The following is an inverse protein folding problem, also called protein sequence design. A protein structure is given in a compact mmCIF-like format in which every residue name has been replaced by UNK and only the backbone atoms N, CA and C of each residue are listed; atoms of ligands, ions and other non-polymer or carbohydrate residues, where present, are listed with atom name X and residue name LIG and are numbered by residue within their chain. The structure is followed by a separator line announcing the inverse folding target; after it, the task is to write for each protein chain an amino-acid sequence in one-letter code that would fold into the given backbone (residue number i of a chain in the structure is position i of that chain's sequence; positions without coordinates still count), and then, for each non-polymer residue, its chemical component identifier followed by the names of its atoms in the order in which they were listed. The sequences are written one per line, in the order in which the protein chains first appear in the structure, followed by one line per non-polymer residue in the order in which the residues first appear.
data_IF_893728697582
#
_entry.id   IF_893728697582
#
_cell.length_a   1.000
_cell.length_b   1.000
_cell.length_c   1.000
_cell.angle_alpha   90.00
_cell.angle_beta   90.00
_cell.angle_gamma   90.00
#
_symmetry.space_group_name_H-M   'P 1'
#
loop_
_entity.id
_entity.type
_entity.pdbx_description
1 polymer ?
#
# COMPACT_ATOMS: atom_id res chain seq x y z
N UNK A 1 20.20 -21.17 -18.09
CA UNK A 1 20.67 -19.96 -17.92
C UNK A 1 20.16 -19.22 -16.08
N UNK A 2 20.80 -19.05 -15.21
CA UNK A 2 20.38 -18.72 -14.08
C UNK A 2 19.98 -17.00 -14.69
N UNK A 3 18.41 -16.71 -14.58
CA UNK A 3 18.44 -14.95 -14.95
C UNK A 3 18.58 -14.58 -14.13
N UNK A 4 19.78 -13.74 -14.59
CA UNK A 4 20.47 -12.32 -13.57
C UNK A 4 18.94 -11.69 -13.23
N UNK A 5 19.28 -11.59 -11.65
CA UNK A 5 17.77 -10.62 -11.05
C UNK A 5 18.29 -9.18 -11.44
N UNK A 6 17.60 -7.88 -11.94
CA UNK A 6 18.00 -6.80 -12.51
C UNK A 6 17.45 -5.75 -11.71
N UNK A 7 18.07 -5.40 -10.34
CA UNK A 7 17.44 -4.13 -9.29
C UNK A 7 16.66 -2.91 -9.99
N UNK A 8 15.57 -3.06 -9.40
CA UNK A 8 14.52 -2.03 -9.95
C UNK A 8 14.67 -1.09 -8.96
N UNK A 9 14.70 0.75 -9.05
CA UNK A 9 14.00 1.81 -7.91
C UNK A 9 12.65 2.21 -9.00
N UNK A 10 11.59 2.18 -7.93
CA UNK A 10 10.75 2.30 -8.73
C UNK A 10 10.25 4.02 -8.07
N UNK A 11 10.15 5.01 -9.07
CA UNK A 11 9.55 6.37 -8.74
C UNK A 11 8.02 7.13 -9.00
N UNK A 12 7.59 7.08 -8.08
CA UNK A 12 6.18 7.46 -7.78
C UNK A 12 6.08 8.76 -7.53
N UNK A 13 5.25 9.77 -8.43
CA UNK A 13 5.43 11.23 -8.17
C UNK A 13 3.91 12.03 -8.67
N UNK A 14 3.44 12.93 -8.63
CA UNK A 14 2.72 13.72 -8.91
C UNK A 14 3.31 14.24 -10.24
N UNK A 15 4.32 14.86 -10.57
CA UNK A 15 4.81 15.64 -11.96
C UNK A 15 6.25 15.01 -12.18
N UNK A 16 6.37 14.88 -13.35
CA UNK A 16 7.38 14.19 -14.10
C UNK A 16 8.57 15.09 -13.64
N UNK A 17 9.63 14.85 -13.28
CA UNK A 17 10.78 15.92 -13.33
C UNK A 17 12.04 15.17 -14.60
N UNK A 18 12.45 15.96 -15.32
CA UNK A 18 13.14 15.34 -16.43
C UNK A 18 14.90 15.06 -15.56
N UNK A 19 15.12 15.44 -14.88
CA UNK A 19 16.36 15.61 -13.41
C UNK A 19 15.94 13.89 -13.58
N UNK A 20 15.60 13.42 -13.62
CA UNK A 20 15.49 11.60 -13.34
C UNK A 20 16.20 11.09 -14.85
N UNK A 21 15.66 11.79 -15.71
CA UNK A 21 16.83 11.07 -16.92
C UNK A 21 18.38 11.61 -16.74
N UNK A 22 18.57 12.90 -16.35
CA UNK A 22 20.05 13.15 -16.34
C UNK A 22 20.52 12.53 -15.14
N UNK A 23 20.33 11.89 -14.16
CA UNK A 23 20.62 10.92 -13.04
C UNK A 23 21.06 9.88 -13.86
N UNK A 24 19.92 8.68 -14.25
CA UNK A 24 19.71 8.02 -14.77
C UNK A 24 19.98 7.32 -15.74
N UNK A 25 20.06 8.11 -16.61
CA UNK A 25 20.55 8.15 -18.24
C UNK A 25 18.82 7.37 -18.98
N UNK A 26 18.45 8.26 -20.48
CA UNK A 26 17.41 8.13 -20.73
C UNK A 26 17.17 6.15 -20.81
N UNK A 27 18.04 5.66 -21.30
CA UNK A 27 18.07 4.38 -21.70
C UNK A 27 17.48 3.24 -20.48
N UNK A 28 18.19 3.99 -19.36
CA UNK A 28 17.85 3.24 -17.69
C UNK A 28 16.30 3.14 -17.51
N UNK A 29 15.32 4.60 -17.61
CA UNK A 29 14.46 4.75 -17.16
C UNK A 29 13.11 3.97 -18.38
N UNK A 30 11.80 3.99 -17.69
CA UNK A 30 10.73 3.59 -18.41
C UNK A 30 9.74 4.40 -17.51
N UNK A 31 9.64 5.77 -18.04
CA UNK A 31 7.79 6.22 -17.56
C UNK A 31 6.55 6.02 -17.75
N UNK A 32 5.72 5.53 -16.81
CA UNK A 32 4.61 5.14 -17.52
C UNK A 32 3.46 5.92 -16.75
N UNK A 33 2.33 6.61 -17.42
CA UNK A 33 1.77 7.61 -16.87
C UNK A 33 0.41 6.46 -16.16
N UNK A 34 -0.15 6.60 -14.74
CA UNK A 34 -1.17 6.69 -14.07
C UNK A 34 -2.43 7.12 -14.09
N UNK A 35 -3.10 5.74 -15.03
CA UNK A 35 -4.74 6.49 -15.02
C UNK A 35 -5.57 5.37 -14.63
N UNK A 36 -7.14 6.07 -14.56
CA UNK A 36 -7.89 4.99 -13.79
C UNK A 36 -8.24 3.64 -14.41
N UNK A 37 -7.79 3.43 -15.62
CA UNK A 37 -7.72 2.73 -16.29
C UNK A 37 -6.75 1.97 -16.99
N UNK A 38 -5.47 2.24 -16.89
CA UNK A 38 -4.27 1.78 -17.32
C UNK A 38 -3.68 0.88 -16.30
N UNK A 39 -3.92 -0.11 -17.15
CA UNK A 39 -2.91 -1.24 -16.26
C UNK A 39 -0.92 -1.12 -16.86
N UNK A 40 0.00 -1.84 -15.27
CA UNK A 40 1.21 -1.47 -15.44
C UNK A 40 1.96 -2.51 -16.04
N UNK A 41 2.60 -2.91 -17.07
CA UNK A 41 3.30 -3.39 -17.59
C UNK A 41 4.26 -4.28 -16.56
N UNK A 42 4.78 -3.96 -15.28
CA UNK A 42 5.29 -5.03 -14.47
C UNK A 42 4.71 -4.53 -13.24
N UNK A 43 4.32 -6.13 -12.97
CA UNK A 43 3.61 -6.64 -11.60
C UNK A 43 4.06 -6.23 -10.86
N UNK A 44 4.70 -5.66 -10.28
CA UNK A 44 5.69 -5.17 -8.87
C UNK A 44 5.46 -3.92 -9.47
N UNK A 45 5.48 -2.81 -10.15
CA UNK A 45 5.05 -1.78 -10.61
C UNK A 45 3.47 -1.56 -9.75
N UNK A 46 2.49 -2.34 -10.67
CA UNK A 46 1.24 -2.44 -9.77
C UNK A 46 0.93 -2.60 -8.38
N UNK A 47 1.24 -3.49 -7.96
CA UNK A 47 1.58 -3.91 -6.59
C UNK A 47 1.74 -2.51 -5.49
N UNK A 48 3.30 -1.78 -6.26
CA UNK A 48 3.71 -0.27 -5.16
C UNK A 48 2.53 0.51 -5.97
N UNK A 49 1.99 0.39 -6.73
CA UNK A 49 1.00 1.93 -7.28
C UNK A 49 -0.07 1.91 -6.54
N UNK A 50 -0.92 0.69 -6.04
CA UNK A 50 -2.14 0.61 -5.62
C UNK A 50 -1.32 0.70 -3.57
N UNK A 51 -0.14 0.30 -3.38
CA UNK A 51 0.19 1.14 -1.87
C UNK A 51 0.75 2.50 -2.21
N UNK A 52 1.21 2.63 -2.84
CA UNK A 52 1.50 4.19 -3.17
C UNK A 52 0.12 5.13 -3.05
N UNK A 53 -0.85 5.08 -3.76
CA UNK A 53 -1.98 5.23 -3.49
C UNK A 53 -3.12 5.78 -2.21
N UNK A 54 -2.91 4.31 -1.72
CA UNK A 54 -3.43 4.25 -0.48
C UNK A 54 -3.24 4.92 0.79
N UNK A 55 -1.58 5.73 0.28
CA UNK A 55 -1.11 5.72 1.83
C UNK A 55 -0.90 7.65 1.47
N UNK A 56 -0.59 7.90 0.23
CA UNK A 56 0.12 9.28 -0.41
C UNK A 56 -1.25 10.03 -1.62
N UNK A 57 -1.88 9.07 -1.55
CA UNK A 57 -3.17 9.90 -2.52
C UNK A 57 -2.59 9.71 -3.80
N UNK A 58 -3.36 9.74 -5.10
CA UNK A 58 -3.24 9.64 -6.16
C UNK A 58 -1.87 9.62 -6.89
N UNK A 59 -1.03 9.25 -7.27
CA UNK A 59 -0.20 9.09 -7.98
C UNK A 59 -0.36 9.22 -9.04
N UNK A 60 0.68 10.08 -10.37
CA UNK A 60 0.11 10.61 -11.88
C UNK A 60 0.92 9.70 -12.60
N UNK A 61 2.00 9.46 -12.36
CA UNK A 61 2.99 8.42 -12.93
C UNK A 61 3.80 7.23 -11.84
N UNK A 62 4.53 6.29 -12.88
CA UNK A 62 5.45 6.32 -12.41
C UNK A 62 6.62 6.05 -13.06
N UNK A 63 8.14 6.37 -12.47
CA UNK A 63 9.38 5.55 -13.26
C UNK A 63 10.03 4.57 -12.66
N UNK A 64 10.08 3.39 -13.72
CA UNK A 64 11.16 2.57 -13.46
C UNK A 64 12.60 2.57 -13.81
N UNK A 65 12.97 2.68 -12.97
CA UNK A 65 15.04 2.93 -13.26
C UNK A 65 15.61 1.31 -13.21
N UNK A 66 16.12 1.06 -14.24
CA UNK A 66 17.29 -0.48 -13.92
C UNK A 66 18.40 0.17 -13.90
N UNK A 67 19.23 -0.91 -13.50
CA UNK A 67 20.56 -0.83 -14.05
C UNK A 67 21.20 0.61 -13.14
N UNK A 68 20.94 0.94 -12.43
CA UNK A 68 21.33 2.72 -11.47
C UNK A 68 22.42 1.71 -10.72
N UNK A 69 23.66 3.13 -10.51
CA UNK A 69 24.39 2.56 -9.46
C UNK A 69 24.10 3.72 -8.41
N UNK A 70 24.64 3.21 -6.84
CA UNK A 70 25.10 3.80 -5.60
C UNK A 70 25.10 5.10 -5.99
N UNK A 71 25.87 5.88 -6.55
CA UNK A 71 26.30 7.24 -7.34
C UNK A 71 25.22 7.76 -7.68
N UNK A 72 24.55 7.37 -8.34
CA UNK A 72 23.23 7.96 -8.68
C UNK A 72 21.98 8.09 -8.15
N UNK A 73 21.94 7.09 -7.08
CA UNK A 73 21.04 6.77 -6.13
C UNK A 73 21.45 8.23 -5.10
N UNK A 74 22.82 8.69 -4.50
CA UNK A 74 23.31 9.47 -3.62
C UNK A 74 22.87 10.88 -4.45
N UNK A 75 23.11 11.56 -6.09
CA UNK A 75 22.73 12.13 -6.67
C UNK A 75 21.04 12.58 -6.39
N UNK A 76 20.23 11.46 -6.91
CA UNK A 76 18.35 11.65 -6.77
C UNK A 76 18.09 12.00 -5.02
N UNK A 77 18.76 11.60 -4.37
CA UNK A 77 18.78 12.14 -3.06
C UNK A 77 18.93 13.72 -2.47
N UNK A 78 20.26 14.12 -3.61
CA UNK A 78 20.93 15.53 -3.20
C UNK A 78 20.03 16.42 -4.24
N UNK A 79 19.28 16.54 -5.11
CA UNK A 79 18.60 16.71 -5.92
C UNK A 79 17.03 17.16 -5.44
N UNK A 80 16.68 16.58 -4.54
CA UNK A 80 15.73 17.41 -3.89
C UNK A 80 14.52 16.42 -4.20
N UNK A 81 14.20 16.10 -5.35
CA UNK A 81 13.03 15.42 -6.59
C UNK A 81 11.41 14.85 -5.24
N UNK A 82 10.71 15.51 -5.06
CA UNK A 82 9.67 14.81 -4.88
C UNK A 82 8.58 13.60 -5.69
N UNK A 83 9.27 12.57 -5.25
CA UNK A 83 9.30 10.97 -5.61
C UNK A 83 9.15 10.49 -4.39
N UNK A 84 8.29 9.45 -4.45
CA UNK A 84 8.17 8.43 -3.56
C UNK A 84 8.92 7.50 -4.05
N UNK A 85 10.19 7.21 -3.38
CA UNK A 85 11.14 6.05 -4.21
C UNK A 85 11.05 4.11 -3.41
N UNK A 86 11.10 3.61 -4.05
CA UNK A 86 11.08 2.32 -3.40
C UNK A 86 12.21 1.20 -4.27
N UNK A 87 12.88 0.50 -3.34
CA UNK A 87 13.62 -0.06 -3.95
C UNK A 87 13.78 -2.08 -4.31
N UNK A 88 13.63 -2.56 -4.89
CA UNK A 88 13.18 -4.22 -5.08
C UNK A 88 14.84 -4.54 -5.69
N UNK A 89 15.84 -4.99 -4.81
CA UNK A 89 16.85 -5.57 -5.25
C UNK A 89 17.12 -6.75 -5.51
N UNK A 90 16.60 -7.72 -4.91
CA UNK A 90 16.16 -9.23 -4.83
C UNK A 90 15.55 -9.65 -5.65
N UNK A 91 14.84 -11.18 -6.25
CA UNK A 91 14.02 -12.32 -6.19
C UNK A 91 13.43 -12.44 -4.79
N UNK A 92 13.99 -12.59 -3.36
CA UNK A 92 13.56 -12.21 -2.44
C UNK A 92 12.67 -11.11 -1.80
N UNK A 93 13.19 -9.93 -2.61
CA UNK A 93 12.68 -8.73 -1.98
C UNK A 93 10.74 -8.56 -3.10
N UNK A 94 11.00 -9.44 -4.22
CA UNK A 94 9.93 -9.45 -5.11
C UNK A 94 8.72 -10.34 -4.41
N UNK A 95 9.71 -11.33 -3.88
CA UNK A 95 8.56 -12.80 -3.31
C UNK A 95 7.80 -12.03 -2.05
N UNK A 96 8.96 -11.16 -1.41
CA UNK A 96 8.05 -10.71 -0.43
C UNK A 96 7.37 -9.79 -0.03
N UNK A 97 7.50 -8.91 -0.94
CA UNK A 97 6.46 -8.00 -2.09
C UNK A 97 5.30 -8.66 -1.90
N UNK A 98 5.47 -9.76 -2.89
CA UNK A 98 3.62 -10.15 -3.71
C UNK A 98 3.35 -10.84 -2.36
N UNK A 99 4.13 -11.61 -1.37
CA UNK A 99 3.54 -12.21 -0.21
C UNK A 99 2.19 -11.14 1.02
N UNK A 100 3.15 -10.29 0.87
CA UNK A 100 2.92 -9.19 2.19
C UNK A 100 1.68 -8.03 1.22
N UNK A 101 2.24 -7.78 -0.15
CA UNK A 101 0.84 -7.77 -1.09
C UNK A 101 -0.35 -8.62 -0.85
N UNK A 102 -0.10 -9.73 -1.16
CA UNK A 102 -1.80 -10.76 -0.76
C UNK A 102 -2.45 -10.97 0.58
N UNK A 103 -1.75 -10.63 1.55
CA UNK A 103 -2.10 -10.86 3.18
C UNK A 103 -2.53 -8.88 3.26
N UNK A 104 -2.39 -8.09 2.69
CA UNK A 104 -2.54 -6.65 2.77
C UNK A 104 -4.45 -6.91 2.16
N UNK A 105 -4.45 -7.25 0.71
CA UNK A 105 -5.37 -7.09 0.14
C UNK A 105 -6.27 -8.57 0.89
N UNK A 106 -6.24 -9.67 1.81
CA UNK A 106 -6.92 -10.31 2.30
C UNK A 106 -6.78 -9.75 3.36
N UNK A 107 -6.32 -9.03 4.22
CA UNK A 107 -6.71 -7.94 5.16
C UNK A 107 -8.20 -6.82 4.80
N UNK A 108 -7.98 -6.21 3.70
CA UNK A 108 -8.76 -5.26 3.13
C UNK A 108 -9.62 -6.02 3.34
N UNK A 109 -10.04 -7.18 2.48
CA UNK A 109 -11.81 -7.97 2.21
C UNK A 109 -12.20 -8.24 3.63
N UNK A 110 -11.35 -8.57 4.52
CA UNK A 110 -11.70 -8.93 6.12
C UNK A 110 -12.26 -7.81 6.73
N UNK A 111 -11.45 -6.65 5.89
CA UNK A 111 -12.30 -4.93 6.54
C UNK A 111 -13.84 -5.20 6.12
N UNK A 112 -13.54 -4.79 4.80
CA UNK A 112 -14.95 -4.53 4.02
C UNK A 112 -16.26 -5.61 4.91
N UNK A 113 -15.59 -6.88 5.16
CA UNK A 113 -16.64 -8.21 5.07
C UNK A 113 -17.39 -7.69 6.76
N UNK A 114 -16.11 -7.66 7.32
CA UNK A 114 -16.39 -7.37 9.01
C UNK A 114 -17.42 -5.28 9.20
N UNK A 115 -16.75 -4.83 8.00
CA UNK A 115 -17.75 -3.10 7.94
C UNK A 115 -19.42 -3.95 7.54
N UNK A 116 -19.34 -4.92 6.46
CA UNK A 116 -21.08 -5.15 6.46
C UNK A 116 -21.01 -6.13 7.44
N UNK A 117 -20.87 -6.89 8.30
CA UNK A 117 -20.95 -7.70 9.56
C UNK A 117 -21.93 -6.63 10.75
N UNK A 118 -20.84 -5.61 10.91
CA UNK A 118 -21.06 -4.48 12.38
C UNK A 118 -22.32 -3.70 11.89
N UNK A 119 -22.54 -3.37 10.34
CA UNK A 119 -23.54 -2.69 10.33
C UNK A 119 -25.06 -3.37 10.12
N UNK A 120 -24.67 -4.41 9.49
CA UNK A 120 -25.97 -5.24 10.00
C UNK A 120 -26.13 -5.98 11.51
N UNK A 121 -25.60 -6.02 12.60
CA UNK A 121 -25.61 -6.10 14.08
C UNK A 121 -25.92 -4.94 14.39
N UNK A 122 -25.82 -3.57 13.94
CA UNK A 122 -26.48 -2.22 14.60
C UNK A 122 -27.65 -2.30 14.18
N UNK A 123 -27.93 -2.81 12.83
CA UNK A 123 -29.85 -3.05 12.06
C UNK A 123 -29.92 -3.79 13.79
N UNK A 124 -29.48 -4.85 13.82
CA UNK A 124 -30.95 -5.80 14.68
C UNK A 124 -30.53 -5.43 15.76
N UNK A 125 -29.87 -4.37 16.66
CA UNK A 125 -30.10 -4.19 17.73
C UNK A 125 -30.90 -3.04 17.74
N UNK A 126 -30.87 -2.20 16.62
CA UNK A 126 -32.09 -1.14 16.49
C UNK A 126 -33.22 -1.67 16.65
N UNK A 127 -33.90 -2.81 15.89
CA UNK A 127 -35.04 -3.44 15.93
C UNK A 127 -35.22 -4.46 17.01
N UNK A 128 -34.36 -4.79 17.86
CA UNK A 128 -34.61 -5.23 19.02
C UNK A 128 -34.86 -4.93 20.38
N UNK A 129 -34.91 -3.43 20.18
CA UNK A 129 -35.22 -2.57 21.09
C UNK A 129 -36.46 -2.73 22.27
N UNK A 130 -37.35 -3.16 21.24
CA UNK A 130 -38.48 -3.01 21.50
C UNK A 130 -39.00 -4.53 22.15
N UNK A 131 -38.02 -5.85 21.46
CA UNK A 131 -37.95 -7.07 21.72
C UNK A 131 -37.64 -7.82 22.89
N UNK A 132 -36.67 -7.02 23.80
CA UNK A 132 -35.96 -7.52 24.63
C UNK A 132 -36.36 -6.47 25.97
N UNK A 133 -35.97 -6.74 27.31
CA UNK A 133 -36.49 -6.23 28.45
C UNK A 133 -34.80 -5.27 28.44
N UNK A 134 -34.74 -4.16 29.17
CA UNK A 134 -33.43 -2.96 29.47
C UNK A 134 -32.15 -3.94 29.72
N UNK A 135 -32.53 -5.17 30.25
CA UNK A 135 -31.35 -6.06 30.93
C UNK A 135 -30.55 -6.69 29.85
N UNK A 136 -31.34 -7.28 28.67
CA UNK A 136 -30.72 -8.04 27.66
C UNK A 136 -30.11 -7.34 26.62
N UNK A 137 -30.97 -6.41 26.45
CA UNK A 137 -30.86 -5.21 25.29
C UNK A 137 -29.59 -4.17 25.58
N UNK A 138 -29.48 -4.39 26.79
CA UNK A 138 -28.34 -3.07 27.84
C UNK A 138 -26.81 -4.38 27.14
N UNK A 139 -26.95 -5.87 27.65
CA UNK A 139 -25.99 -6.53 27.28
C UNK A 139 -25.96 -6.79 25.60
N UNK A 140 -26.26 -6.76 25.05
CA UNK A 140 -26.55 -6.71 23.62
C UNK A 140 -25.42 -5.99 22.90
N UNK A 141 -26.18 -4.63 23.10
CA UNK A 141 -25.51 -3.24 23.17
C UNK A 141 -24.24 -3.08 23.25
N UNK A 142 -23.95 -3.26 24.88
CA UNK A 142 -22.24 -3.25 25.40
C UNK A 142 -21.49 -4.49 24.32
N UNK A 143 -22.06 -5.40 24.04
CA UNK A 143 -21.24 -6.33 23.70
C UNK A 143 -21.08 -5.75 21.99
N UNK A 144 -22.05 -5.17 21.00
CA UNK A 144 -21.76 -4.84 19.50
C UNK A 144 -20.67 -3.69 19.68
N UNK A 145 -20.75 -2.64 21.08
CA UNK A 145 -19.60 -1.57 21.14
C UNK A 145 -18.54 -2.37 21.42
N UNK A 146 -18.20 -3.44 22.31
CA UNK A 146 -16.68 -3.87 22.50
C UNK A 146 -16.26 -4.01 20.97
N UNK A 147 -16.86 -5.31 20.03
CA UNK A 147 -16.81 -5.81 18.91
C UNK A 147 -16.66 -4.42 17.79
N UNK A 148 -16.75 -3.53 18.41
CA UNK A 148 -16.86 -1.82 16.73
C UNK A 148 -15.66 -1.99 17.37
N UNK A 149 -15.18 -1.49 18.62
CA UNK A 149 -13.88 -0.93 19.17
C UNK A 149 -12.84 -1.98 19.13
N UNK A 150 -12.78 -3.11 19.29
CA UNK A 150 -12.31 -4.41 19.21
C UNK A 150 -11.52 -3.99 17.62
N UNK A 151 -12.45 -4.19 16.44
CA UNK A 151 -12.00 -4.21 15.21
C UNK A 151 -11.65 -2.88 15.11
N UNK A 152 -12.31 -1.54 14.95
CA UNK A 152 -11.38 -0.77 14.91
C UNK A 152 -9.44 -0.57 15.13
N UNK A 153 -9.53 -0.91 16.65
CA UNK A 153 -8.54 -0.78 17.67
C UNK A 153 -7.11 -1.95 15.82
N UNK A 154 -7.62 -3.30 16.40
CA UNK A 154 -6.83 -4.08 15.12
C UNK A 154 -6.46 -3.61 13.89
N UNK A 155 -7.48 -2.43 13.13
CA UNK A 155 -7.46 -1.96 11.67
C UNK A 155 -5.92 -0.91 12.23
N UNK A 156 -6.61 0.16 13.13
CA UNK A 156 -5.17 0.97 13.32
C UNK A 156 -3.74 0.02 13.47
N UNK A 157 -3.46 -1.02 14.49
CA UNK A 157 -2.46 -1.56 14.87
C UNK A 157 -1.90 -2.10 13.77
N UNK A 158 -2.57 -2.94 12.52
CA UNK A 158 -2.19 -3.85 11.38
C UNK A 158 -1.60 -2.62 10.58
N UNK A 159 -2.92 -1.36 10.10
CA UNK A 159 -2.55 -0.89 8.86
C UNK A 159 -0.83 -0.29 9.24
N UNK A 160 -0.58 0.37 10.87
CA UNK A 160 0.95 0.92 11.19
C UNK A 160 1.92 0.03 11.06
N UNK A 161 1.25 -0.76 11.74
CA UNK A 161 2.67 -1.88 11.58
C UNK A 161 2.47 -2.32 9.73
N UNK A 162 2.02 -2.85 9.26
CA UNK A 162 2.83 -2.90 8.14
C UNK A 162 2.81 -1.82 7.56
N UNK A 163 2.34 -0.45 7.39
CA UNK A 163 3.49 0.69 7.33
C UNK A 163 4.75 0.61 7.52
N UNK A 164 5.37 0.33 8.79
CA UNK A 164 6.53 0.88 9.31
C UNK A 164 7.37 -0.56 8.40
N UNK A 165 6.86 -1.75 8.61
CA UNK A 165 7.71 -2.85 8.35
C UNK A 165 8.21 -2.57 6.29
N UNK A 166 6.73 -2.40 5.49
CA UNK A 166 6.99 -1.79 4.51
C UNK A 166 7.76 -0.56 4.19
N UNK A 167 8.10 0.29 4.63
CA UNK A 167 9.02 1.30 4.28
C UNK A 167 10.30 1.51 4.81
N UNK A 168 10.39 0.46 6.21
CA UNK A 168 11.72 -0.04 6.41
C UNK A 168 12.39 -0.83 5.68
N UNK A 169 11.75 -2.14 4.73
CA UNK A 169 12.27 -3.35 3.72
C UNK A 169 12.37 -2.39 2.57
N UNK A 170 11.57 -1.49 1.96
CA UNK A 170 11.66 -0.93 0.90
C UNK A 170 11.36 0.84 0.16
N UNK A 171 11.01 1.51 0.99
CA UNK A 171 11.23 2.95 1.02
C UNK A 171 12.84 3.36 1.15
N UNK A 172 12.94 3.67 -0.03
CA UNK A 172 14.63 4.70 -0.32
C UNK A 172 13.97 5.92 0.42
N UNK A 173 14.97 5.97 1.93
CA UNK A 173 14.82 7.28 2.86
C UNK A 173 15.89 8.70 2.44
#
# INVERSE_FOLDING_TARGET
MTKVFTPKLYLFGHEYNEAVERIFGKENIKMELITPTSSLADPIAEKLSEFADYRHGRVSHIVTVTGYENKQLTMLKLAGLDYMMFEVKTVDDQDTLSDWFDDYQTFLGWWDSGNDFLSAQETLLNNSESMFDDDYYGALYNTNFDLVDMKDRFEEVYREGFRRAFENKFQLS
#
